data_IF_849680439374
#
_entry.id   IF_849680439374
#
_cell.length_a   1.000
_cell.length_b   1.000
_cell.length_c   1.000
_cell.angle_alpha   90.00
_cell.angle_beta   90.00
_cell.angle_gamma   90.00
#
_symmetry.space_group_name_H-M   'P 1'
#
loop_
_entity.id
_entity.type
_entity.pdbx_description
1 polymer ?
#
# COMPACT_ATOMS: atom_id res chain seq x y z
N UNK A 1 10.65 5.25 -16.24
CA UNK A 1 9.43 4.11 -16.16
C UNK A 1 8.99 3.22 -14.77
N UNK A 2 9.60 2.65 -13.40
CA UNK A 2 9.19 2.16 -12.15
C UNK A 2 8.37 3.50 -11.82
N UNK A 3 9.04 4.95 -11.89
CA UNK A 3 8.40 5.76 -10.94
C UNK A 3 7.37 6.69 -12.07
N UNK A 4 7.13 6.74 -13.39
CA UNK A 4 6.04 7.68 -14.16
C UNK A 4 5.14 6.05 -13.74
N UNK A 5 5.32 4.69 -14.20
CA UNK A 5 4.70 4.09 -13.80
C UNK A 5 3.50 3.66 -12.73
N UNK A 6 4.43 4.10 -11.58
CA UNK A 6 3.36 4.12 -9.71
C UNK A 6 2.75 5.63 -10.02
N UNK A 7 3.71 6.32 -10.91
CA UNK A 7 2.27 7.83 -10.88
C UNK A 7 1.16 7.92 -11.71
N UNK A 8 1.25 6.82 -12.81
CA UNK A 8 0.17 6.06 -13.56
C UNK A 8 -1.11 5.85 -12.20
N UNK A 9 -0.34 4.74 -11.39
CA UNK A 9 -1.43 4.19 -10.62
C UNK A 9 -1.25 4.90 -9.46
N UNK A 10 -0.70 5.70 -8.99
CA UNK A 10 -1.19 6.40 -7.83
C UNK A 10 -2.24 7.62 -8.75
N UNK A 11 -2.36 8.22 -9.82
CA UNK A 11 -3.29 8.61 -10.25
C UNK A 11 -4.34 8.03 -11.17
N UNK A 12 -4.73 6.90 -11.02
CA UNK A 12 -6.15 5.91 -11.27
C UNK A 12 -6.66 5.45 -9.74
N UNK A 13 -5.68 5.83 -8.58
CA UNK A 13 -5.73 5.30 -7.11
C UNK A 13 -6.92 6.36 -7.22
N UNK A 14 -6.15 7.72 -7.39
CA UNK A 14 -6.98 8.97 -6.92
C UNK A 14 -8.48 9.64 -7.30
N UNK A 15 -8.19 8.74 -8.57
CA UNK A 15 -9.37 9.10 -8.96
C UNK A 15 -10.88 8.02 -9.24
N UNK A 16 -10.29 7.08 -8.61
CA UNK A 16 -11.12 5.88 -8.63
C UNK A 16 -12.66 6.02 -7.68
N UNK A 17 -13.44 6.12 -8.29
CA UNK A 17 -14.88 5.99 -7.74
C UNK A 17 -15.49 5.18 -7.89
N UNK A 18 -15.72 3.92 -7.18
CA UNK A 18 -16.42 2.59 -7.55
C UNK A 18 -16.02 1.56 -6.61
N UNK A 19 -16.05 0.43 -7.14
CA UNK A 19 -15.58 -0.94 -6.18
C UNK A 19 -14.24 -0.99 -6.45
N UNK A 20 -13.52 -1.53 -5.23
CA UNK A 20 -12.31 -1.62 -5.39
C UNK A 20 -11.50 -2.65 -6.08
N UNK A 21 -12.14 -3.93 -6.44
CA UNK A 21 -11.55 -5.28 -6.56
C UNK A 21 -10.47 -4.98 -7.77
N UNK A 22 -10.88 -4.15 -9.27
CA UNK A 22 -9.61 -4.06 -10.02
C UNK A 22 -8.56 -2.89 -9.73
N UNK A 23 -8.86 -2.19 -9.11
CA UNK A 23 -7.70 -1.48 -9.02
C UNK A 23 -6.83 -1.73 -7.56
N UNK A 24 -7.18 -2.11 -6.68
CA UNK A 24 -6.89 -3.15 -5.38
C UNK A 24 -6.05 -4.17 -6.44
N UNK A 25 -6.18 -5.00 -7.10
CA UNK A 25 -5.79 -6.19 -7.51
C UNK A 25 -4.33 -5.62 -8.85
N UNK A 26 -4.85 -4.30 -9.41
CA UNK A 26 -3.55 -3.66 -9.94
C UNK A 26 -2.63 -3.34 -9.41
N UNK A 27 -2.64 -2.46 -8.31
CA UNK A 27 -1.84 -2.20 -7.05
C UNK A 27 -1.43 -3.27 -6.52
N UNK A 28 -1.73 -4.12 -6.14
CA UNK A 28 -1.38 -6.07 -6.09
C UNK A 28 -0.30 -6.18 -6.62
N UNK A 29 -0.67 -6.23 -7.98
CA UNK A 29 0.51 -6.80 -9.08
C UNK A 29 1.90 -5.82 -8.93
N UNK A 30 1.54 -4.24 -9.17
CA UNK A 30 2.46 -3.32 -8.88
C UNK A 30 3.40 -3.81 -8.18
N UNK A 31 3.08 -4.02 -6.46
CA UNK A 31 3.83 -4.30 -5.29
C UNK A 31 4.34 -5.48 -5.73
N UNK A 32 3.59 -6.28 -6.27
CA UNK A 32 4.66 -7.88 -6.15
C UNK A 32 5.70 -7.84 -7.17
N UNK A 33 5.59 -6.73 -8.42
CA UNK A 33 6.44 -6.27 -9.26
C UNK A 33 7.82 -5.21 -8.63
N UNK A 34 7.38 -4.49 -8.27
CA UNK A 34 8.78 -3.57 -7.49
C UNK A 34 8.48 -3.13 -6.30
N UNK A 35 7.91 -3.94 -5.22
CA UNK A 35 7.84 -3.86 -3.93
C UNK A 35 8.89 -4.64 -3.17
N UNK A 36 9.05 -4.76 -1.78
CA UNK A 36 9.87 -5.98 -1.31
C UNK A 36 9.02 -7.12 -0.99
N UNK A 37 9.58 -8.12 -0.87
CA UNK A 37 8.85 -9.40 -0.64
C UNK A 37 8.04 -9.11 0.87
N UNK A 38 6.73 -10.17 0.66
CA UNK A 38 6.02 -9.86 1.55
C UNK A 38 7.06 -10.91 3.13
N UNK A 39 7.89 -11.14 2.77
CA UNK A 39 8.81 -11.73 3.72
C UNK A 39 9.62 -11.60 4.51
N UNK A 40 10.24 -9.76 4.40
CA UNK A 40 11.43 -8.67 4.86
C UNK A 40 11.24 -8.35 5.66
N UNK A 41 9.22 -8.00 6.40
CA UNK A 41 8.73 -7.30 7.64
C UNK A 41 9.42 -8.55 8.55
N UNK A 42 10.35 -8.12 9.95
CA UNK A 42 10.69 -8.87 10.46
C UNK A 42 9.48 -9.01 11.92
N UNK A 43 8.81 -8.98 12.48
CA UNK A 43 7.29 -8.63 13.20
C UNK A 43 6.04 -8.35 12.75
N UNK A 44 5.31 -9.36 12.43
CA UNK A 44 3.80 -9.13 12.20
C UNK A 44 3.01 -7.92 13.03
N UNK A 45 3.10 -8.34 14.38
CA UNK A 45 2.38 -7.10 15.62
C UNK A 45 2.82 -6.01 15.14
N UNK A 46 4.56 -5.22 15.14
CA UNK A 46 4.41 -4.06 14.70
C UNK A 46 4.11 -3.46 13.76
N UNK A 47 3.86 -4.63 12.89
CA UNK A 47 2.91 -3.75 11.05
C UNK A 47 1.30 -3.44 11.67
N UNK A 48 0.88 -4.23 12.00
CA UNK A 48 -0.46 -4.08 12.85
C UNK A 48 -1.17 -2.86 13.60
N UNK A 49 -0.26 -2.91 14.27
CA UNK A 49 -0.24 -1.68 15.21
C UNK A 49 0.13 -0.13 14.33
N UNK A 50 1.23 -0.11 13.45
CA UNK A 50 1.26 0.96 12.82
C UNK A 50 0.32 1.42 12.24
N UNK A 51 -0.21 -0.10 11.44
CA UNK A 51 -1.56 0.25 10.28
C UNK A 51 -2.80 0.76 11.31
N UNK A 52 -3.07 -0.07 12.31
CA UNK A 52 -4.14 0.71 12.97
C UNK A 52 -3.96 2.20 13.34
N UNK A 53 -3.26 2.50 13.35
CA UNK A 53 -2.85 4.06 13.69
C UNK A 53 -2.50 5.19 12.31
N UNK A 54 -2.64 4.21 11.16
CA UNK A 54 -2.55 5.39 9.80
C UNK A 54 -3.29 6.32 9.78
N UNK A 55 -3.21 7.21 9.92
CA UNK A 55 -3.94 8.84 9.59
C UNK A 55 -2.99 9.30 8.33
N UNK A 56 -3.71 10.29 7.57
CA UNK A 56 -2.54 11.13 6.15
C UNK A 56 -1.32 11.83 7.23
N UNK A 57 -1.47 12.30 8.55
CA UNK A 57 -0.41 13.06 8.70
C UNK A 57 0.42 12.42 9.50
N UNK A 58 0.54 10.84 10.18
CA UNK A 58 1.32 10.14 9.86
C UNK A 58 1.87 9.28 9.07
N UNK A 59 1.01 9.43 8.08
CA UNK A 59 1.80 8.42 6.47
C UNK A 59 2.79 9.40 5.95
N UNK A 60 2.46 11.39 6.30
CA UNK A 60 3.85 11.90 5.38
C UNK A 60 5.02 12.02 6.39
N UNK A 61 4.48 11.26 7.86
CA UNK A 61 6.18 11.19 8.28
C UNK A 61 6.92 9.62 7.80
N UNK A 62 6.44 8.74 7.80
CA UNK A 62 6.93 7.59 6.96
C UNK A 62 7.66 7.71 6.13
N UNK A 63 9.09 6.66 6.18
CA UNK A 63 10.17 6.62 5.39
C UNK A 63 10.13 5.65 4.74
N UNK A 64 10.82 5.28 3.30
CA UNK A 64 10.45 4.53 1.99
C UNK A 64 10.48 3.20 2.58
N UNK A 65 11.28 2.38 3.20
CA UNK A 65 11.13 1.12 4.19
C UNK A 65 9.90 0.69 4.80
N UNK A 66 9.42 1.36 5.90
CA UNK A 66 8.68 1.21 6.61
C UNK A 66 7.14 1.46 5.94
N UNK A 67 7.08 2.49 4.47
CA UNK A 67 6.12 2.63 3.83
C UNK A 67 5.89 1.22 2.64
N UNK A 68 7.13 0.98 2.33
CA UNK A 68 6.55 -0.32 1.85
C UNK A 68 6.84 -1.94 2.08
N UNK A 69 7.38 -1.84 3.68
CA UNK A 69 6.98 -3.03 4.34
C UNK A 69 5.23 -3.12 4.86
N UNK A 70 4.94 -1.78 4.99
CA UNK A 70 3.66 -1.62 5.25
C UNK A 70 2.68 -2.00 4.05
N UNK A 71 2.43 -1.83 2.80
CA UNK A 71 2.66 -2.24 1.99
C UNK A 71 2.73 -3.81 1.63
N UNK A 72 3.66 -4.76 1.31
CA UNK A 72 3.90 -6.13 1.51
C UNK A 72 3.24 -6.91 3.15
N UNK A 73 3.32 -6.30 3.95
CA UNK A 73 2.25 -7.01 4.98
C UNK A 73 0.79 -6.91 4.79
N UNK A 74 0.44 -5.58 4.36
CA UNK A 74 -1.41 -5.74 4.55
C UNK A 74 -1.92 -6.53 2.94
N UNK A 75 -0.70 -6.96 1.98
CA UNK A 75 -1.17 -7.65 0.98
C UNK A 75 -0.63 -9.47 1.29
N UNK A 76 -0.10 -9.40 2.20
CA UNK A 76 0.41 -10.68 3.16
C UNK A 76 -0.67 -10.79 3.98
N UNK A 77 -1.81 -10.33 4.63
CA UNK A 77 -2.66 -10.16 5.56
C UNK A 77 -3.88 -10.89 4.17
N UNK A 78 -4.35 -10.40 3.05
CA UNK A 78 -4.86 -11.21 2.46
C UNK A 78 -4.87 -12.46 1.81
N UNK A 79 -3.97 -13.36 2.39
CA UNK A 79 -3.92 -14.52 2.30
C UNK A 79 -4.24 -15.47 3.51
N UNK A 80 -4.23 -14.30 4.66
CA UNK A 80 -5.12 -15.23 5.97
C UNK A 80 -6.31 -15.02 6.40
N UNK A 81 -6.95 -13.33 5.37
CA UNK A 81 -8.04 -12.62 5.58
C UNK A 81 -8.47 -12.12 4.29
N UNK A 82 -9.13 -12.91 3.50
CA UNK A 82 -9.56 -12.39 2.63
C UNK A 82 -10.51 -11.46 2.49
N UNK A 83 -10.32 -10.38 1.68
CA UNK A 83 -10.73 -8.93 1.43
C UNK A 83 -10.07 -8.07 2.09
N UNK A 84 -9.09 -8.24 3.32
CA UNK A 84 -8.42 -7.22 3.91
C UNK A 84 -7.77 -6.38 2.77
N UNK A 85 -6.90 -6.71 1.65
CA UNK A 85 -6.44 -5.77 0.94
C UNK A 85 -7.62 -4.77 0.38
N UNK A 86 -8.23 -5.34 -0.40
CA UNK A 86 -10.17 -4.61 -0.53
C UNK A 86 -10.48 -3.38 0.29
N UNK A 87 -10.34 -3.77 1.25
CA UNK A 87 -10.69 -3.15 2.65
C UNK A 87 -9.74 -1.67 2.50
N UNK A 88 -8.64 -2.00 2.61
CA UNK A 88 -7.38 -1.03 3.16
C UNK A 88 -7.67 -0.06 2.05
N UNK A 89 -7.76 -0.03 0.71
CA UNK A 89 -8.18 0.87 -0.02
C UNK A 89 -10.02 1.68 -0.03
N UNK A 90 -10.75 0.75 0.06
CA UNK A 90 -12.26 1.23 0.53
C UNK A 90 -11.91 2.62 1.80
N UNK A 91 -11.04 2.39 3.02
CA UNK A 91 -10.27 2.99 3.85
C UNK A 91 -9.81 4.23 3.48
N UNK A 92 -9.27 4.19 2.02
CA UNK A 92 -7.91 5.43 1.80
C UNK A 92 -6.64 5.01 2.14
N UNK A 93 -6.41 4.38 3.12
CA UNK A 93 -5.25 3.71 3.16
C UNK A 93 -4.37 3.23 2.60
N UNK A 94 -4.67 2.68 1.86
CA UNK A 94 -3.94 2.11 0.58
C UNK A 94 -3.60 3.26 -0.18
N UNK A 95 -4.29 3.67 -0.80
CA UNK A 95 -3.58 5.02 -1.54
C UNK A 95 -2.71 5.97 -1.23
N UNK A 96 -3.19 6.40 -0.29
CA UNK A 96 -2.29 6.88 1.33
C UNK A 96 -0.82 6.47 0.84
N UNK A 97 -0.87 5.10 1.22
CA UNK A 97 0.49 4.41 1.32
C UNK A 97 1.20 4.40 0.11
N UNK A 98 0.50 4.12 -1.04
CA UNK A 98 1.17 4.13 -2.65
C UNK A 98 1.42 6.39 -2.63
N UNK A 99 0.53 6.90 -2.59
CA UNK A 99 1.08 8.44 -2.69
C UNK A 99 2.39 8.78 -1.83
N UNK A 100 2.73 8.11 -0.51
CA UNK A 100 3.67 7.97 -0.04
C UNK A 100 5.04 7.41 -0.87
N UNK A 101 4.90 5.96 -1.36
CA UNK A 101 5.81 5.62 -1.94
C UNK A 101 6.03 6.67 -3.20
N UNK A 102 5.32 7.46 -3.94
CA UNK A 102 5.86 8.19 -5.10
C UNK A 102 6.81 9.45 -4.35
N UNK A 103 5.86 9.89 -3.57
CA UNK A 103 6.86 11.03 -2.68
C UNK A 103 8.08 10.83 -2.88
N UNK A 104 8.74 9.39 -2.19
CA UNK A 104 9.54 8.71 -1.56
C UNK A 104 10.65 8.11 -2.99
N UNK A 105 9.91 8.08 -3.55
CA UNK A 105 10.62 7.48 -5.24
C UNK A 105 11.06 8.79 -6.29
N UNK A 106 11.97 9.14 -5.51
CA UNK A 106 12.54 10.51 -6.20
C UNK A 106 14.25 9.89 -6.96
#
# INVERSE_FOLDING_TARGET
>A
MMRDDLASLVDDLRRHDGPWEEPAARARVFLEEHGPGPTDWPTWETGAELYAALTPERVSTLDRETTLLLLSGLAREEEHRTGAWVAMFESGRGTWLFERWLELSR
#
